data_IF_336830559471
#
_entry.id   IF_336830559471
#
_cell.length_a   1.000
_cell.length_b   1.000
_cell.length_c   1.000
_cell.angle_alpha   90.00
_cell.angle_beta   90.00
_cell.angle_gamma   90.00
#
_symmetry.space_group_name_H-M   'P 1'
#
loop_
_entity.id
_entity.type
_entity.pdbx_description
1 polymer ?
#
# COMPACT_ATOMS: atom_id res chain seq x y z
N UNK A 1 29.90 24.86 -1.99
CA UNK A 1 28.96 23.19 -1.25
C UNK A 1 28.61 23.46 0.15
N UNK A 2 27.51 22.87 0.52
CA UNK A 2 27.20 22.46 1.83
C UNK A 2 28.22 21.64 2.56
N UNK A 3 28.67 22.03 4.12
CA UNK A 3 29.15 21.14 4.63
C UNK A 3 28.34 19.82 5.29
N UNK A 4 29.19 18.84 4.28
CA UNK A 4 28.57 17.32 4.81
C UNK A 4 28.58 17.31 6.10
N UNK A 5 27.31 16.29 6.80
CA UNK A 5 27.11 16.74 7.98
C UNK A 5 28.16 15.69 8.81
N UNK A 6 27.84 16.20 10.13
CA UNK A 6 29.31 15.27 10.88
C UNK A 6 28.87 14.31 11.49
N UNK A 7 29.65 13.40 12.02
CA UNK A 7 29.51 12.26 12.51
C UNK A 7 28.31 12.43 14.00
N UNK A 8 28.39 12.89 14.73
CA UNK A 8 27.31 13.79 15.71
C UNK A 8 26.12 14.05 15.18
N UNK A 9 25.65 14.79 14.00
CA UNK A 9 24.67 14.81 13.47
C UNK A 9 24.20 13.43 12.90
N UNK A 10 25.02 12.88 11.93
CA UNK A 10 24.22 11.33 11.92
C UNK A 10 24.14 9.92 12.60
N UNK A 11 24.72 10.59 13.73
CA UNK A 11 24.66 9.62 14.93
C UNK A 11 22.67 10.09 15.90
N UNK A 12 23.05 11.53 16.05
CA UNK A 12 21.69 11.87 16.20
C UNK A 12 20.37 11.62 15.26
N UNK A 13 20.44 11.95 13.77
CA UNK A 13 19.60 11.65 13.46
C UNK A 13 19.39 9.82 13.33
N UNK A 14 20.20 8.79 13.83
CA UNK A 14 20.39 7.59 14.01
C UNK A 14 19.05 7.57 15.17
N UNK A 15 19.37 8.13 15.82
CA UNK A 15 19.16 8.08 17.11
C UNK A 15 17.57 8.83 17.47
N UNK A 16 17.33 8.97 16.51
CA UNK A 16 15.74 9.83 16.59
C UNK A 16 15.20 8.82 15.56
N UNK A 17 15.93 8.15 14.45
CA UNK A 17 15.23 7.23 13.90
C UNK A 17 15.06 5.42 14.79
N UNK A 18 15.99 5.48 15.70
CA UNK A 18 15.96 4.59 16.74
C UNK A 18 14.75 4.42 17.65
N UNK A 19 14.21 5.73 18.43
CA UNK A 19 13.41 5.82 18.97
C UNK A 19 12.09 5.75 18.08
N UNK A 20 11.98 6.33 17.16
CA UNK A 20 10.74 6.06 15.75
C UNK A 20 10.55 5.07 15.77
N UNK A 21 11.92 3.89 15.36
CA UNK A 21 11.30 2.19 15.55
C UNK A 21 11.01 2.04 16.85
N UNK A 22 11.64 2.38 18.23
CA UNK A 22 11.27 1.91 19.65
C UNK A 22 9.64 2.19 19.85
N UNK A 23 9.21 2.99 19.25
CA UNK A 23 7.93 3.53 19.33
C UNK A 23 6.48 2.63 18.90
N UNK A 24 7.06 2.28 17.65
CA UNK A 24 6.37 1.38 17.09
C UNK A 24 5.82 0.02 17.31
N UNK A 25 7.24 -0.33 18.20
CA UNK A 25 6.91 -1.30 19.67
C UNK A 25 6.05 -1.34 20.55
N UNK A 26 5.92 -0.25 21.12
CA UNK A 26 4.81 0.14 21.83
C UNK A 26 3.52 -0.09 21.68
N UNK A 27 2.92 0.71 20.46
CA UNK A 27 2.06 0.53 19.88
C UNK A 27 1.23 -1.08 19.78
N UNK A 28 1.15 -1.72 20.31
CA UNK A 28 0.43 -3.07 19.24
C UNK A 28 -0.21 -3.07 18.08
N UNK A 29 0.17 -2.94 16.85
CA UNK A 29 0.35 -3.34 15.32
C UNK A 29 0.93 -4.62 15.17
N UNK A 30 -0.10 -4.96 14.40
CA UNK A 30 0.78 -6.71 13.75
C UNK A 30 2.30 -6.39 13.06
N UNK A 31 3.24 -6.99 13.92
CA UNK A 31 4.46 -7.04 13.20
C UNK A 31 4.98 -6.65 12.31
N UNK A 32 4.13 -6.41 10.76
CA UNK A 32 4.59 -6.85 9.59
C UNK A 32 4.51 -5.22 9.00
N UNK A 33 5.28 -4.32 9.40
CA UNK A 33 4.98 -3.00 8.02
C UNK A 33 5.47 -3.82 7.08
N UNK A 34 4.59 -4.23 6.10
CA UNK A 34 5.24 -5.10 4.64
C UNK A 34 6.07 -4.06 3.93
N UNK A 35 5.65 -2.98 4.23
CA UNK A 35 6.66 -2.08 3.22
C UNK A 35 7.00 -0.69 3.75
N UNK A 36 8.05 -0.41 3.28
CA UNK A 36 8.67 1.00 4.02
C UNK A 36 8.04 1.78 2.56
N UNK A 37 8.22 3.35 3.22
CA UNK A 37 8.07 4.35 1.89
C UNK A 37 9.19 4.53 0.93
N UNK A 38 10.34 4.22 1.81
CA UNK A 38 11.54 4.30 0.13
C UNK A 38 11.48 3.17 -0.64
N UNK A 39 10.86 2.09 -0.13
CA UNK A 39 11.03 0.77 -0.95
C UNK A 39 9.28 1.20 -1.96
N UNK A 40 8.84 1.57 -1.08
CA UNK A 40 7.32 2.40 -2.29
C UNK A 40 7.62 3.38 -3.23
N UNK A 41 8.40 4.25 -2.86
CA UNK A 41 8.53 5.08 -3.59
C UNK A 41 9.83 4.66 -4.77
N UNK A 42 10.71 3.83 -4.70
CA UNK A 42 11.40 2.86 -5.33
C UNK A 42 10.56 2.10 -6.16
N UNK A 43 9.76 1.56 -6.15
CA UNK A 43 8.84 0.22 -7.09
C UNK A 43 7.73 1.44 -7.46
N UNK A 44 7.72 2.43 -7.23
CA UNK A 44 6.88 3.18 -7.89
C UNK A 44 7.79 4.05 -8.94
N UNK A 45 9.14 4.80 -8.41
CA UNK A 45 9.82 4.98 -9.35
C UNK A 45 10.18 4.12 -10.92
N UNK A 46 10.18 3.07 -10.52
CA UNK A 46 10.78 1.83 -11.41
C UNK A 46 9.17 1.54 -12.00
N UNK A 47 8.01 1.78 -11.74
CA UNK A 47 6.89 1.21 -12.68
C UNK A 47 6.55 2.13 -13.84
N UNK A 48 7.13 3.73 -12.48
CA UNK A 48 7.09 5.14 -14.14
C UNK A 48 7.86 5.07 -15.16
N UNK A 49 8.79 4.10 -15.03
CA UNK A 49 10.06 4.33 -15.83
C UNK A 49 9.68 2.72 -16.70
N UNK A 50 9.08 1.85 -16.02
CA UNK A 50 9.09 1.05 -17.25
C UNK A 50 7.86 1.67 -18.31
N UNK A 51 6.61 1.99 -18.03
CA UNK A 51 5.58 2.99 -18.61
C UNK A 51 5.91 4.35 -19.60
N UNK A 52 6.82 4.32 -19.04
CA UNK A 52 7.65 5.51 -20.01
C UNK A 52 8.34 4.87 -21.19
N UNK A 53 8.95 3.72 -21.23
CA UNK A 53 9.53 2.54 -22.19
C UNK A 53 8.66 2.17 -23.61
N UNK A 54 8.76 1.99 -24.47
CA UNK A 54 8.06 2.10 -25.50
C UNK A 54 7.12 0.69 -25.30
N UNK A 55 6.10 0.23 -25.80
CA UNK A 55 5.30 -0.99 -25.88
C UNK A 55 6.03 -2.37 -25.85
N UNK A 56 7.07 -2.51 -27.03
CA UNK A 56 7.72 -3.66 -27.73
C UNK A 56 8.64 -3.90 -26.96
N UNK A 57 8.95 -3.89 -25.57
CA UNK A 57 10.24 -4.17 -24.78
C UNK A 57 10.27 -5.03 -23.74
N UNK A 58 8.92 -5.24 -22.71
CA UNK A 58 8.88 -6.33 -21.98
C UNK A 58 7.52 -6.28 -21.72
N UNK A 59 6.96 -7.03 -21.26
CA UNK A 59 5.46 -7.15 -20.06
C UNK A 59 5.92 -6.33 -19.61
N UNK A 60 4.93 -5.18 -19.22
CA UNK A 60 4.64 -4.39 -17.97
C UNK A 60 4.82 -4.80 -16.79
N UNK A 61 4.98 -5.02 -16.37
CA UNK A 61 4.83 -6.04 -14.75
C UNK A 61 5.46 -4.95 -13.60
N UNK A 62 5.02 -4.73 -12.45
CA UNK A 62 5.46 -3.98 -11.64
C UNK A 62 6.57 -5.19 -10.26
N UNK A 63 7.07 -4.73 -9.41
CA UNK A 63 8.00 -5.47 -8.85
C UNK A 63 6.84 -5.35 -7.05
N UNK A 64 6.83 -6.28 -6.38
CA UNK A 64 6.28 -6.49 -4.89
C UNK A 64 7.21 -5.16 -4.28
N UNK A 65 5.97 -4.12 -3.80
CA UNK A 65 6.37 -3.16 -3.18
C UNK A 65 7.16 -3.46 -1.44
N UNK A 66 7.06 -5.03 -1.49
CA UNK A 66 7.18 -5.57 0.31
C UNK A 66 8.81 -4.91 0.53
N UNK A 67 9.30 -4.76 1.57
CA UNK A 67 9.86 -5.00 2.23
C UNK A 67 10.37 -6.18 2.94
N UNK A 68 11.92 -6.64 2.01
CA UNK A 68 12.35 -8.02 2.06
C UNK A 68 13.43 -8.09 3.14
N UNK A 69 13.37 -8.21 4.34
CA UNK A 69 14.88 -8.03 5.08
C UNK A 69 15.83 -9.42 5.09
N UNK A 70 17.06 -9.28 4.78
CA UNK A 70 17.88 -10.12 4.89
C UNK A 70 18.25 -11.02 6.19
N UNK A 71 17.79 -11.09 7.27
CA UNK A 71 17.48 -11.48 8.55
C UNK A 71 16.76 -11.06 9.61
N UNK A 72 16.42 -12.12 10.13
CA UNK A 72 15.12 -11.69 11.49
C UNK A 72 15.83 -10.20 12.20
N UNK A 73 16.94 -10.52 12.49
CA UNK A 73 17.78 -9.60 13.11
C UNK A 73 17.74 -7.96 12.68
N UNK A 74 17.64 -7.94 11.55
CA UNK A 74 18.19 -6.87 10.64
C UNK A 74 16.86 -5.47 10.80
N UNK A 75 17.45 -4.49 11.22
CA UNK A 75 16.77 -3.56 11.46
C UNK A 75 16.20 -2.38 10.17
N UNK A 76 16.74 -2.85 8.97
CA UNK A 76 16.78 -2.86 7.69
C UNK A 76 16.39 -3.21 6.49
N UNK A 77 15.48 -3.16 5.77
CA UNK A 77 15.29 -4.05 4.63
C UNK A 77 16.61 -3.65 3.54
N UNK A 78 16.22 -4.81 2.75
CA UNK A 78 17.53 -4.99 1.94
C UNK A 78 17.85 -3.51 0.55
N UNK A 79 16.70 -2.90 0.55
CA UNK A 79 16.48 -1.87 0.10
C UNK A 79 17.59 -0.26 0.62
N UNK A 80 16.86 -0.48 2.09
CA UNK A 80 17.39 0.54 2.67
C UNK A 80 18.58 0.13 2.98
N UNK A 81 18.94 -0.91 3.94
CA UNK A 81 20.47 -1.58 4.11
C UNK A 81 21.48 -1.58 2.50
N UNK A 82 21.08 -1.39 1.22
CA UNK A 82 22.07 -1.37 0.53
C UNK A 82 22.39 0.47 0.17
N UNK A 83 21.10 1.10 0.03
CA UNK A 83 21.28 2.47 0.11
C UNK A 83 21.75 3.65 1.33
N UNK A 84 22.23 2.52 2.74
CA UNK A 84 22.61 3.28 3.88
C UNK A 84 21.25 3.87 4.12
N UNK A 85 20.40 3.84 4.33
CA UNK A 85 19.00 4.33 4.42
C UNK A 85 18.64 3.61 5.84
N UNK A 86 18.14 4.43 6.78
CA UNK A 86 16.88 3.84 7.68
C UNK A 86 15.95 3.29 6.97
N UNK A 87 14.88 2.79 7.39
CA UNK A 87 13.91 2.17 6.70
C UNK A 87 12.93 3.04 7.24
N UNK A 88 11.83 3.88 6.70
CA UNK A 88 10.83 4.98 6.97
C UNK A 88 9.41 3.72 6.97
N UNK A 89 8.86 3.83 7.78
CA UNK A 89 7.69 3.40 7.71
C UNK A 89 6.61 4.44 7.65
N UNK A 90 5.55 3.62 7.02
CA UNK A 90 4.22 4.65 6.72
C UNK A 90 3.64 5.10 7.94
N UNK A 91 2.66 6.78 7.86
CA UNK A 91 2.35 7.24 9.14
C UNK A 91 1.16 6.43 9.69
N UNK A 92 1.45 6.44 10.98
CA UNK A 92 0.62 5.55 11.90
C UNK A 92 -1.00 6.29 11.59
N UNK A 93 -1.48 6.93 11.02
CA UNK A 93 -2.50 7.94 11.03
C UNK A 93 -3.22 6.89 9.58
N UNK A 94 -2.79 6.55 8.42
CA UNK A 94 -2.47 5.88 7.11
C UNK A 94 -2.29 4.93 6.96
N UNK A 95 -1.75 4.01 7.97
CA UNK A 95 -2.20 2.45 8.30
C UNK A 95 -2.74 1.60 7.30
N UNK A 96 -4.04 1.58 7.86
CA UNK A 96 -4.85 1.19 6.73
C UNK A 96 -5.12 1.48 5.11
N UNK A 97 -4.55 2.99 4.61
CA UNK A 97 -4.92 3.04 3.69
C UNK A 97 -3.57 2.72 3.12
N UNK A 98 -2.06 2.45 3.59
CA UNK A 98 -1.09 1.49 2.57
C UNK A 98 -1.43 0.12 2.98
N UNK A 99 -2.24 -0.29 3.87
CA UNK A 99 -2.66 -1.82 3.80
C UNK A 99 -3.61 -2.13 2.71
N UNK A 100 -4.59 -1.01 1.91
CA UNK A 100 -5.57 -0.83 0.99
C UNK A 100 -4.26 -0.61 -0.12
N UNK A 101 -4.03 -0.08 -0.15
CA UNK A 101 -2.75 -0.05 -1.55
C UNK A 101 -1.92 -0.97 -1.86
N UNK A 102 -1.53 -1.87 -0.94
CA UNK A 102 -0.71 -3.33 -0.69
C UNK A 102 -2.34 -3.76 -1.39
N UNK A 103 -3.53 -4.33 -1.32
CA UNK A 103 -4.47 -4.90 -1.43
C UNK A 103 -4.28 -4.89 -3.13
N UNK A 104 -4.59 -3.90 -3.01
CA UNK A 104 -5.03 -3.41 -4.78
C UNK A 104 -4.14 -4.02 -5.64
N UNK A 105 -2.70 -3.43 -5.22
CA UNK A 105 -1.93 -3.71 -5.89
C UNK A 105 -0.68 -5.51 -5.92
N UNK A 106 -1.57 -6.02 -4.67
CA UNK A 106 -1.52 -7.67 -5.32
C UNK A 106 -2.80 -8.02 -5.91
N UNK A 107 -3.97 -7.70 -6.12
CA UNK A 107 -5.06 -7.79 -6.83
C UNK A 107 -5.13 -7.60 -8.28
N UNK A 108 -4.58 -6.59 -8.67
CA UNK A 108 -3.65 -5.88 -10.03
C UNK A 108 -2.44 -7.12 -10.41
N UNK A 109 -1.77 -7.30 -9.74
CA UNK A 109 -0.65 -8.30 -10.46
C UNK A 109 -1.37 -9.81 -10.62
N UNK A 110 -2.18 -10.24 -10.24
CA UNK A 110 -2.26 -11.51 -10.91
C UNK A 110 -2.61 -11.13 -12.12
N UNK A 111 -3.20 -10.19 -12.67
CA UNK A 111 -3.43 -10.25 -14.16
C UNK A 111 -2.45 -9.59 -14.83
N UNK A 112 -1.31 -9.43 -14.19
CA UNK A 112 0.01 -8.41 -15.13
C UNK A 112 1.18 -9.40 -14.94
N UNK A 113 1.36 -10.49 -13.97
CA UNK A 113 2.47 -11.59 -14.36
C UNK A 113 2.27 -12.84 -15.07
N UNK A 114 3.15 -13.26 -16.75
CA UNK A 114 2.63 -13.99 -16.80
C UNK A 114 3.56 -15.36 -16.16
N UNK A 115 2.29 -15.76 -16.06
CA UNK A 115 3.27 -17.54 -15.92
C UNK A 115 3.64 -17.91 -17.07
N UNK A 116 4.63 -17.58 -17.46
CA UNK A 116 5.54 -17.95 -19.05
C UNK A 116 5.31 -19.55 -19.20
N UNK A 117 4.17 -20.04 -19.49
CA UNK A 117 3.92 -21.73 -19.76
C UNK A 117 4.79 -22.02 -20.96
N UNK A 118 5.99 -21.69 -21.53
CA UNK A 118 7.02 -22.31 -22.34
C UNK A 118 7.58 -23.64 -21.71
N UNK A 119 6.52 -24.35 -21.20
CA UNK A 119 6.78 -25.45 -21.38
C UNK A 119 6.40 -26.56 -21.85
N UNK A 120 7.18 -27.41 -22.38
CA UNK A 120 7.06 -28.50 -23.99
C UNK A 120 5.84 -29.40 -23.88
N UNK A 121 5.21 -29.61 -24.73
CA UNK A 121 4.59 -30.62 -25.33
C UNK A 121 4.31 -31.15 -24.22
N UNK A 122 2.76 -31.64 -24.10
CA UNK A 122 2.44 -33.06 -23.39
C UNK A 122 2.10 -32.94 -22.07
N UNK A 123 1.59 -31.66 -21.04
CA UNK A 123 0.76 -32.18 -20.06
C UNK A 123 -0.59 -31.53 -20.33
N UNK A 124 -1.83 -32.39 -20.01
CA UNK A 124 -2.94 -32.27 -19.80
C UNK A 124 -3.61 -31.02 -19.78
N UNK A 125 -3.94 -30.60 -20.02
CA UNK A 125 -5.09 -29.18 -20.10
C UNK A 125 -6.11 -28.91 -18.66
N UNK A 126 -5.43 -28.37 -17.85
CA UNK A 126 -6.41 -28.23 -16.03
C UNK A 126 -7.53 -28.21 -17.02
N UNK A 127 -8.79 -28.42 -15.97
CA UNK A 127 -10.22 -27.58 -16.38
C UNK A 127 -9.90 -26.43 -16.29
N UNK A 128 -10.96 -25.70 -17.77
CA UNK A 128 -11.27 -24.63 -18.16
C UNK A 128 -11.48 -23.25 -16.95
N UNK A 129 -12.13 -23.83 -15.61
CA UNK A 129 -12.18 -23.28 -14.63
C UNK A 129 -10.75 -22.29 -13.99
N UNK A 130 -9.57 -23.34 -14.34
CA UNK A 130 -8.24 -22.75 -13.69
C UNK A 130 -6.92 -22.13 -14.04
N UNK A 131 -7.41 -21.70 -15.76
CA UNK A 131 -6.62 -21.02 -15.75
C UNK A 131 -6.63 -19.07 -16.02
N UNK A 132 -5.27 -18.48 -15.32
CA UNK A 132 -5.20 -16.84 -14.97
C UNK A 132 -6.09 -16.36 -16.29
N UNK A 133 -7.03 -15.58 -16.49
CA UNK A 133 -7.06 -15.12 -17.96
C UNK A 133 -5.86 -14.01 -18.16
N UNK A 134 -5.08 -14.54 -18.98
CA UNK A 134 -4.19 -13.79 -19.78
C UNK A 134 -4.66 -12.63 -20.56
N UNK A 135 -4.41 -11.12 -19.86
CA UNK A 135 -4.72 -10.29 -20.68
C UNK A 135 -4.24 -9.49 -21.19
N UNK A 136 -5.02 -9.41 -22.62
CA UNK A 136 -3.85 -8.55 -23.98
C UNK A 136 -3.13 -7.70 -23.59
N UNK A 137 -1.84 -7.26 -24.06
CA UNK A 137 -0.75 -5.95 -23.95
C UNK A 137 -1.79 -4.86 -23.17
N UNK A 138 -2.91 -5.00 -23.70
CA UNK A 138 -3.21 -2.89 -23.57
C UNK A 138 -4.05 -3.14 -22.51
N UNK A 139 -4.44 -4.16 -22.17
CA UNK A 139 -5.34 -4.12 -20.74
C UNK A 139 -4.36 -4.43 -19.47
N UNK A 140 -3.21 -5.12 -19.59
CA UNK A 140 -2.00 -5.16 -18.96
C UNK A 140 -1.41 -3.67 -18.80
N UNK A 141 -1.06 -2.68 -19.86
CA UNK A 141 -0.63 -1.73 -19.47
C UNK A 141 -1.69 -0.52 -19.06
N UNK A 142 -2.94 -0.99 -19.38
CA UNK A 142 -4.13 -0.17 -18.34
C UNK A 142 -4.17 -0.45 -16.77
N UNK A 143 -3.86 -1.41 -16.75
CA UNK A 143 -3.49 -2.31 -15.58
C UNK A 143 -2.64 -1.41 -14.77
N UNK A 144 -1.31 -1.27 -15.30
CA UNK A 144 -0.39 -0.89 -14.88
C UNK A 144 -0.23 0.89 -14.16
N UNK A 145 -0.71 1.26 -15.47
CA UNK A 145 -1.06 3.21 -15.49
C UNK A 145 -2.08 3.20 -14.26
N UNK A 146 -3.19 2.45 -13.88
CA UNK A 146 -4.31 2.26 -12.99
C UNK A 146 -3.35 2.14 -11.47
N UNK A 147 -2.57 1.24 -11.61
CA UNK A 147 -1.79 1.05 -10.20
C UNK A 147 -0.93 1.79 -10.13
N UNK A 148 -0.15 2.66 -11.55
CA UNK A 148 0.77 4.09 -10.85
C UNK A 148 -0.78 4.98 -10.53
N UNK A 149 -1.26 5.45 -10.90
CA UNK A 149 -2.58 6.94 -10.66
C UNK A 149 -2.38 6.61 -8.91
N UNK A 150 -2.92 5.38 -8.27
CA UNK A 150 -3.24 4.67 -7.27
C UNK A 150 -2.01 4.79 -6.75
N UNK A 151 -0.65 4.65 -6.96
CA UNK A 151 -0.12 4.97 -6.39
C UNK A 151 0.96 6.44 -6.33
N UNK A 152 0.68 7.71 -7.29
CA UNK A 152 0.47 8.97 -7.16
C UNK A 152 -0.43 9.54 -6.02
N UNK A 153 -1.64 9.40 -6.03
CA UNK A 153 -3.15 9.64 -4.99
C UNK A 153 -2.24 9.15 -3.73
N UNK A 154 -1.57 7.91 -3.53
CA UNK A 154 -0.88 7.60 -2.06
C UNK A 154 0.16 8.56 -1.90
N UNK A 155 0.81 8.71 -2.80
CA UNK A 155 2.26 9.80 -2.10
C UNK A 155 2.11 10.86 -1.91
N UNK A 156 0.64 11.52 -2.83
CA UNK A 156 0.38 13.10 -2.51
C UNK A 156 -0.20 12.48 -1.22
N UNK A 157 -1.22 11.66 -0.82
CA UNK A 157 -1.58 11.90 0.53
C UNK A 157 -0.71 11.90 1.63
N UNK A 158 0.55 11.08 1.29
CA UNK A 158 1.32 10.77 1.96
C UNK A 158 2.29 12.46 2.44
N UNK A 159 2.59 12.97 1.41
CA UNK A 159 3.25 14.23 1.34
C UNK A 159 2.15 14.84 2.37
N UNK A 160 0.88 15.31 1.83
CA UNK A 160 0.06 16.56 3.05
C UNK A 160 -0.39 16.16 3.98
N UNK A 161 -0.06 14.84 4.36
CA UNK A 161 0.24 14.51 5.97
C UNK A 161 1.25 14.74 6.94
N UNK A 162 2.42 14.51 5.77
CA UNK A 162 3.67 15.14 6.35
C UNK A 162 3.57 16.65 6.93
N UNK A 163 3.51 17.38 6.05
CA UNK A 163 2.87 19.13 6.07
C UNK A 163 1.87 19.12 6.97
N UNK A 164 0.88 18.17 6.96
CA UNK A 164 0.20 18.93 8.09
C UNK A 164 0.37 19.14 9.34
N UNK A 165 0.81 17.14 9.58
CA UNK A 165 1.81 17.48 11.25
C UNK A 165 2.83 17.98 11.16
N UNK A 166 3.74 18.48 10.38
CA UNK A 166 4.98 18.93 10.64
C UNK A 166 6.10 17.90 10.55
N UNK A 167 5.91 16.34 10.16
CA UNK A 167 6.32 15.44 10.34
C UNK A 167 7.96 15.18 9.41
N UNK A 168 8.10 15.93 8.67
CA UNK A 168 9.17 16.23 7.26
C UNK A 168 9.63 17.49 7.34
N UNK A 169 10.54 17.70 7.97
CA UNK A 169 11.08 19.33 7.65
C UNK A 169 12.66 19.48 8.76
N UNK A 170 13.70 19.72 7.59
CA UNK A 170 14.79 20.09 7.79
C UNK A 170 14.88 21.71 8.65
N UNK A 171 13.87 22.10 8.68
CA UNK A 171 13.61 23.73 9.23
C UNK A 171 13.23 23.83 10.57
N UNK A 172 12.44 22.95 11.27
CA UNK A 172 11.07 23.00 12.56
C UNK A 172 12.81 22.61 12.96
N UNK A 173 12.97 23.65 14.20
CA UNK A 173 13.65 23.56 15.58
C UNK A 173 13.50 22.14 16.22
N UNK A 174 14.67 21.32 16.81
CA UNK A 174 14.51 20.10 17.44
C UNK A 174 13.62 19.80 18.04
N UNK A 175 12.71 21.18 19.14
CA UNK A 175 11.67 21.25 20.36
C UNK A 175 10.75 21.24 19.15
N UNK A 176 10.31 22.19 18.48
CA UNK A 176 9.00 21.81 17.95
C UNK A 176 8.76 20.87 17.25
N UNK A 177 9.99 20.12 16.68
CA UNK A 177 9.60 18.71 16.20
C UNK A 177 9.14 17.70 16.99
N UNK A 178 10.07 18.14 18.40
CA UNK A 178 9.38 16.94 19.34
C UNK A 178 8.23 17.19 19.59
N UNK A 179 7.66 18.06 19.89
CA UNK A 179 6.12 18.86 20.50
C UNK A 179 5.49 18.31 19.18
N UNK A 180 5.55 18.70 18.09
CA UNK A 180 4.74 17.79 17.23
C UNK A 180 4.51 16.70 17.30
N UNK A 181 5.95 15.50 16.99
CA UNK A 181 5.79 14.54 17.08
C UNK A 181 4.68 13.90 18.24
N UNK A 182 4.74 14.15 19.54
CA UNK A 182 3.97 13.98 20.58
C UNK A 182 2.38 14.48 20.39
N UNK A 183 2.19 15.17 20.02
CA UNK A 183 0.99 15.90 19.39
C UNK A 183 0.38 14.82 18.50
N UNK A 184 1.00 14.55 17.72
CA UNK A 184 0.70 13.74 16.58
C UNK A 184 0.68 11.98 16.70
N UNK A 185 1.14 11.68 17.95
CA UNK A 185 1.06 10.66 18.81
C UNK A 185 -0.21 10.78 19.75
N UNK A 186 -0.80 11.56 20.41
CA UNK A 186 -1.60 11.42 21.48
C UNK A 186 -2.98 11.06 20.00
N UNK A 187 -2.72 12.29 19.22
CA UNK A 187 -4.04 12.37 18.24
C UNK A 187 -4.27 10.56 17.88
N UNK A 188 -3.13 10.07 16.87
CA UNK A 188 -3.04 8.59 16.73
C UNK A 188 -4.09 7.68 17.67
N UNK A 189 -3.12 8.13 18.90
CA UNK A 189 -3.70 7.11 20.23
C UNK A 189 -5.25 7.51 20.51
N UNK A 190 -5.95 8.63 20.45
CA UNK A 190 -7.11 9.05 20.23
C UNK A 190 -8.09 8.39 19.00
N UNK A 191 -7.73 8.63 17.82
CA UNK A 191 -8.18 7.86 16.89
C UNK A 191 -8.22 6.48 16.69
N UNK A 192 -7.44 5.62 17.47
CA UNK A 192 -7.12 4.23 17.87
C UNK A 192 -8.42 3.69 18.75
N UNK A 193 -8.59 4.23 19.58
CA UNK A 193 -9.75 4.33 20.82
C UNK A 193 -10.88 4.55 20.47
N UNK A 194 -11.20 5.51 19.40
CA UNK A 194 -12.28 5.41 18.73
C UNK A 194 -12.84 4.54 18.08
N UNK A 195 -11.42 3.96 16.78
CA UNK A 195 -12.10 3.03 16.18
C UNK A 195 -12.12 1.53 16.85
N UNK A 196 -11.59 1.38 17.95
CA UNK A 196 -11.98 0.11 18.67
C UNK A 196 -13.11 0.30 18.99
N UNK A 197 -13.69 1.34 19.69
CA UNK A 197 -15.20 1.49 19.96
C UNK A 197 -15.68 1.71 19.26
N UNK A 198 -16.06 1.83 17.78
CA UNK A 198 -16.73 1.58 16.90
C UNK A 198 -16.72 -0.01 16.30
N UNK A 199 -15.59 -0.14 16.37
CA UNK A 199 -15.54 -2.41 14.58
C UNK A 199 -16.18 -3.09 15.74
N UNK A 200 -17.18 -3.24 16.99
CA UNK A 200 -17.51 -3.54 17.86
C UNK A 200 -16.62 -5.24 18.90
N UNK A 201 -17.06 -6.12 18.89
CA UNK A 201 -16.34 -7.35 19.29
C UNK A 201 -15.52 -7.82 18.60
N UNK A 202 -14.17 -8.11 19.11
CA UNK A 202 -13.76 -9.45 17.99
C UNK A 202 -14.70 -10.76 17.65
N UNK A 203 -14.30 -11.10 16.26
CA UNK A 203 -14.78 -12.42 15.90
C UNK A 203 -13.82 -13.44 16.82
N UNK A 204 -15.20 -14.36 17.30
CA UNK A 204 -14.55 -16.13 17.54
C UNK A 204 -13.95 -17.04 16.57
N UNK A 205 -12.54 -17.11 16.79
CA UNK A 205 -12.16 -17.95 15.78
C UNK A 205 -12.37 -19.48 16.29
N UNK A 206 -13.15 -19.85 16.92
CA UNK A 206 -13.42 -20.64 17.31
C UNK A 206 -14.81 -21.47 15.84
N UNK A 207 -15.33 -20.32 15.55
CA UNK A 207 -16.62 -20.81 14.56
C UNK A 207 -15.94 -20.41 13.48
N UNK A 208 -16.48 -21.36 12.56
CA UNK A 208 -16.51 -20.98 10.85
C UNK A 208 -16.76 -19.46 10.40
N UNK A 209 -18.02 -19.29 11.17
CA UNK A 209 -18.36 -17.78 10.75
C UNK A 209 -17.41 -16.96 10.98
N UNK A 210 -16.96 -16.47 12.66
CA UNK A 210 -15.63 -16.15 13.00
C UNK A 210 -14.42 -15.85 12.56
N UNK A 211 -14.17 -17.00 12.24
CA UNK A 211 -12.79 -17.56 11.17
C UNK A 211 -13.22 -16.29 9.95
N UNK A 212 -13.84 -16.53 8.79
CA UNK A 212 -14.22 -15.59 7.86
C UNK A 212 -14.74 -14.03 7.96
N UNK A 213 -15.22 -13.71 9.11
CA UNK A 213 -15.17 -12.26 9.50
C UNK A 213 -13.79 -11.69 10.14
N UNK A 214 -12.85 -12.70 10.92
CA UNK A 214 -11.63 -12.07 11.38
C UNK A 214 -10.86 -11.45 10.69
N UNK A 215 -10.51 -11.39 9.05
CA UNK A 215 -9.82 -10.72 8.43
C UNK A 215 -10.22 -9.42 8.01
N UNK A 216 -11.36 -9.12 7.84
CA UNK A 216 -12.32 -7.88 7.67
C UNK A 216 -12.27 -6.89 9.08
N UNK A 217 -12.66 -7.65 10.27
CA UNK A 217 -12.30 -6.76 11.45
C UNK A 217 -11.00 -6.60 11.48
N UNK A 218 -10.12 -6.77 11.68
CA UNK A 218 -8.48 -6.76 11.29
C UNK A 218 -8.44 -5.55 10.47
N UNK A 219 -8.41 -5.67 9.05
CA UNK A 219 -8.66 -5.21 7.99
C UNK A 219 -9.34 -3.82 8.87
N UNK A 220 -10.39 -3.68 9.15
CA UNK A 220 -11.43 -2.41 10.17
C UNK A 220 -10.50 -2.22 11.65
N UNK A 221 -9.51 -2.61 12.32
CA UNK A 221 -9.02 -1.87 13.16
C UNK A 221 -8.12 -1.24 12.47
N UNK A 222 -7.29 -1.00 11.36
CA UNK A 222 -6.28 -0.37 10.84
C UNK A 222 -6.77 1.10 10.62
N UNK A 223 -5.92 2.26 11.04
CA UNK A 223 -6.54 3.87 10.53
C UNK A 223 -6.45 4.10 9.41
N UNK A 224 -7.87 4.90 8.77
CA UNK A 224 -7.66 5.23 7.22
C UNK A 224 -7.94 6.85 7.57
N UNK A 225 -7.62 7.38 6.49
CA UNK A 225 -8.08 8.70 6.10
C UNK A 225 -10.11 8.73 6.40
N UNK A 226 -10.35 9.78 7.13
CA UNK A 226 -12.07 10.16 7.50
C UNK A 226 -12.40 11.07 6.48
N UNK A 227 -13.59 11.45 6.57
CA UNK A 227 -14.07 12.70 5.35
C UNK A 227 -13.55 13.73 6.19
N UNK A 228 -13.08 13.86 7.63
CA UNK A 228 -12.63 15.06 8.55
C UNK A 228 -10.94 15.41 7.85
N UNK A 229 -10.40 14.36 7.18
CA UNK A 229 -9.24 14.40 7.06
C UNK A 229 -9.13 15.21 5.54
N UNK A 230 -7.90 16.52 5.46
CA UNK A 230 -7.72 17.53 4.08
C UNK A 230 -7.31 16.34 2.92
N UNK A 231 -7.36 15.14 2.93
CA UNK A 231 -6.57 14.07 1.81
C UNK A 231 -7.29 12.81 1.53
N UNK A 232 -9.10 12.69 2.35
CA UNK A 232 -9.77 12.37 2.15
C UNK A 232 -10.52 11.91 0.79
N UNK A 233 -11.40 13.40 0.03
CA UNK A 233 -11.58 12.90 -1.27
C UNK A 233 -10.37 12.33 -2.56
N UNK A 234 -9.25 12.91 -2.55
CA UNK A 234 -8.25 12.66 -3.64
C UNK A 234 -8.22 10.70 -3.14
N UNK A 235 -8.12 10.68 -1.96
CA UNK A 235 -8.28 9.11 -1.66
C UNK A 235 -9.76 8.62 -2.27
N UNK A 236 -10.44 8.78 -2.10
CA UNK A 236 -11.90 8.04 -2.73
C UNK A 236 -11.80 8.31 -3.99
N UNK A 237 -11.52 9.37 -4.78
CA UNK A 237 -11.58 9.42 -6.21
C UNK A 237 -10.19 8.38 -6.77
N UNK A 238 -9.29 8.21 -5.99
CA UNK A 238 -8.25 7.20 -6.33
C UNK A 238 -8.44 5.82 -6.52
N UNK A 239 -9.62 5.81 -5.47
CA UNK A 239 -10.13 4.23 -5.22
C UNK A 239 -11.04 3.67 -6.39
N UNK A 240 -11.98 5.19 -6.64
CA UNK A 240 -13.15 5.13 -7.85
C UNK A 240 -12.32 4.59 -8.96
N UNK A 241 -11.49 5.45 -9.36
CA UNK A 241 -10.71 5.50 -10.68
C UNK A 241 -9.82 4.23 -10.52
N UNK A 242 -9.26 3.40 -9.62
CA UNK A 242 -8.35 2.39 -9.31
C UNK A 242 -9.77 1.22 -9.68
N UNK A 243 -11.06 1.52 -9.33
CA UNK A 243 -12.22 0.31 -10.13
C UNK A 243 -12.69 0.25 -11.20
N UNK A 244 -13.12 1.72 -11.41
CA UNK A 244 -13.23 2.32 -13.07
C UNK A 244 -12.14 1.36 -14.05
N UNK A 245 -10.65 1.51 -13.80
CA UNK A 245 -9.68 1.58 -14.75
C UNK A 245 -10.10 -0.10 -14.78
N UNK A 246 -9.93 -0.52 -14.10
CA UNK A 246 -9.75 -1.75 -13.59
C UNK A 246 -10.52 -2.58 -14.68
N UNK A 247 -11.69 -1.79 -14.31
CA UNK A 247 -12.85 -2.80 -15.08
C UNK A 247 -12.85 -2.65 -16.45
N UNK A 248 -12.48 -1.37 -17.62
CA UNK A 248 -12.04 -1.23 -18.24
C UNK A 248 -10.86 -1.80 -18.95
N UNK A 249 -9.98 -2.03 -18.26
CA UNK A 249 -8.71 -3.22 -18.62
C UNK A 249 -9.13 -4.73 -19.16
N UNK A 250 -10.72 -5.06 -18.24
CA UNK A 250 -10.94 -6.16 -18.29
C UNK A 250 -11.54 -6.27 -19.97
N UNK A 251 -12.38 -4.92 -19.92
CA UNK A 251 -13.41 -4.81 -21.26
C UNK A 251 -12.27 -4.38 -22.53
N UNK A 252 -11.39 -4.33 -22.51
CA UNK A 252 -10.39 -4.32 -23.47
C UNK A 252 -10.02 -5.66 -24.34
N UNK A 253 -10.52 -6.70 -23.10
CA UNK A 253 -10.31 -7.78 -23.64
C UNK A 253 -11.29 -9.11 -23.91
N UNK A 254 -12.64 -8.86 -23.41
CA UNK A 254 -14.03 -9.18 -23.86
C UNK A 254 -14.31 -8.52 -24.71
N UNK A 255 -14.59 -8.99 -26.09
CA UNK A 255 -15.35 -8.48 -27.49
C UNK A 255 -16.78 -8.95 -26.92
N UNK A 256 -17.28 -7.17 -26.45
CA UNK A 256 -18.58 -6.84 -26.51
C UNK A 256 -19.68 -7.90 -25.89
N UNK A 257 -19.41 -8.91 -24.95
CA UNK A 257 -20.52 -9.07 -24.07
C UNK A 257 -20.59 -8.56 -22.12
N UNK A 258 -20.83 -7.39 -21.96
CA UNK A 258 -20.13 -6.23 -21.27
C UNK A 258 -21.33 -7.08 -19.39
N UNK A 259 -22.27 -8.21 -20.04
CA UNK A 259 -23.73 -8.04 -18.80
C UNK A 259 -23.35 -9.00 -17.88
N UNK A 260 -22.43 -9.66 -18.07
CA UNK A 260 -21.98 -10.86 -17.06
C UNK A 260 -21.28 -9.80 -16.00
N UNK A 261 -19.59 -9.04 -15.88
CA UNK A 261 -19.26 -8.58 -14.81
C UNK A 261 -19.91 -8.13 -14.16
N UNK A 262 -20.47 -7.08 -14.42
CA UNK A 262 -21.55 -6.13 -13.32
C UNK A 262 -21.71 -6.51 -12.18
N UNK A 263 -22.52 -7.70 -12.61
CA UNK A 263 -22.45 -8.90 -10.84
C UNK A 263 -21.54 -9.42 -10.28
N UNK A 264 -20.43 -9.67 -10.66
CA UNK A 264 -19.03 -10.60 -9.96
C UNK A 264 -18.23 -9.14 -9.58
N UNK A 265 -18.12 -8.08 -9.94
CA UNK A 265 -17.24 -6.97 -9.44
C UNK A 265 -17.78 -6.48 -8.25
N UNK A 266 -19.22 -5.88 -8.69
CA UNK A 266 -20.26 -5.68 -7.37
C UNK A 266 -19.94 -6.75 -6.19
N UNK A 267 -19.75 -7.70 -6.51
CA UNK A 267 -20.50 -9.32 -5.19
C UNK A 267 -18.34 -9.04 -4.67
N UNK A 268 -17.02 -8.76 -5.97
CA UNK A 268 -16.08 -8.47 -4.98
C UNK A 268 -15.69 -7.39 -4.38
N UNK A 269 -16.40 -6.13 -5.02
CA UNK A 269 -16.05 -4.67 -4.45
C UNK A 269 -17.19 -4.55 -3.06
N UNK A 270 -18.27 -4.86 -3.20
CA UNK A 270 -19.48 -4.73 -2.17
C UNK A 270 -18.96 -4.89 -0.83
N UNK A 271 -17.61 -5.26 -0.49
CA UNK A 271 -17.36 -5.74 1.28
C UNK A 271 -16.18 -4.36 1.08
N UNK A 272 -15.85 -3.62 0.39
CA UNK A 272 -15.35 -2.17 1.08
C UNK A 272 -16.50 -1.35 1.82
N UNK A 273 -16.43 -1.36 3.31
CA UNK A 273 -17.17 -0.95 3.94
C UNK A 273 -17.37 0.77 3.52
N UNK A 274 -17.94 1.60 2.84
CA UNK A 274 -18.56 3.10 2.68
C UNK A 274 -19.12 3.26 4.05
N UNK A 275 -18.14 3.84 5.42
CA UNK A 275 -18.97 4.43 6.39
C UNK A 275 -19.86 5.83 5.87
N UNK A 276 -21.31 5.53 5.32
CA UNK A 276 -21.73 6.79 4.92
C UNK A 276 -22.43 7.31 6.53
N UNK A 277 -22.48 8.31 6.71
CA UNK A 277 -22.91 8.87 7.62
C UNK A 277 -23.27 8.77 8.79
#
# INVERSE_FOLDING_TARGET
MPPAPSQAQRNAAARVSLNTTRLQRVTALPANNIYCLHCFRAAKDALTKAMSLPPARKPVDFEPMECRYPSASSSRCAHCGSKNYSCEPVYPLLTGNSMDVLALTHFARLYTTLEDDDADDDASVPPCDSVPMILGVESRQKICGVVLDLWDAFDAILQAHAREYSLGGASTSKKDNASNIARYRDYVVSRRQLLVAQSGPRPSTYTAVGRKLLPEWESNQLLRLEAIDPMYPVWLVALEAFSAGMSEAFNLTQGEDVDEWDEWVVEQMGDIPVQTP
#
